data_IF_869198561404
#
_entry.id   IF_869198561404
#
_cell.length_a   1.000
_cell.length_b   1.000
_cell.length_c   1.000
_cell.angle_alpha   90.00
_cell.angle_beta   90.00
_cell.angle_gamma   90.00
#
_symmetry.space_group_name_H-M   'P 1'
#
loop_
_entity.id
_entity.type
_entity.pdbx_description
1 polymer ?
#
# COMPACT_ATOMS: atom_id res chain seq x y z
N UNK A 1 29.31 29.61 1.98
CA UNK A 1 29.33 29.33 3.37
C UNK A 1 29.87 28.37 4.54
N UNK A 2 30.46 29.31 5.85
CA UNK A 2 30.88 27.70 6.83
C UNK A 2 30.32 27.11 7.24
N UNK A 3 30.69 25.71 7.78
CA UNK A 3 29.96 24.81 8.06
C UNK A 3 29.21 24.63 9.47
N UNK A 4 29.46 25.63 10.27
CA UNK A 4 28.75 26.29 11.30
C UNK A 4 27.42 26.99 11.03
N UNK A 5 27.36 27.61 9.93
CA UNK A 5 26.46 28.96 9.07
C UNK A 5 25.78 27.91 8.38
N UNK A 6 25.80 26.86 8.14
CA UNK A 6 24.90 25.65 7.08
C UNK A 6 24.53 24.96 8.06
N UNK A 7 24.90 24.50 9.33
CA UNK A 7 24.02 23.64 10.27
C UNK A 7 23.41 24.70 10.89
N UNK A 8 23.27 26.08 11.60
CA UNK A 8 22.01 26.75 11.84
C UNK A 8 21.37 27.34 11.11
N UNK A 9 21.68 27.55 9.51
CA UNK A 9 20.80 27.90 8.76
C UNK A 9 19.78 26.25 8.26
N UNK A 10 19.90 25.21 8.40
CA UNK A 10 19.24 23.82 8.24
C UNK A 10 18.36 23.58 9.89
N UNK A 11 18.08 24.45 10.68
CA UNK A 11 17.89 24.08 11.95
C UNK A 11 16.17 24.38 12.14
N UNK A 12 16.24 25.66 11.15
CA UNK A 12 14.97 25.57 10.74
C UNK A 12 13.91 24.29 10.16
N UNK A 13 14.36 23.34 9.40
CA UNK A 13 13.91 22.18 9.08
C UNK A 13 13.38 21.04 9.53
N UNK A 14 14.41 21.46 10.82
CA UNK A 14 14.10 19.89 12.04
C UNK A 14 12.90 19.84 12.64
N UNK A 15 12.66 18.57 12.92
CA UNK A 15 11.05 18.53 13.59
C UNK A 15 10.64 17.01 12.92
N UNK A 16 9.39 16.60 13.95
CA UNK A 16 8.57 15.49 13.28
C UNK A 16 7.75 15.66 11.78
N UNK A 17 7.88 15.26 10.95
CA UNK A 17 6.68 15.41 9.69
C UNK A 17 5.96 14.65 9.67
N UNK A 18 4.44 14.40 9.42
CA UNK A 18 3.53 13.22 9.63
C UNK A 18 2.78 13.28 8.29
N UNK A 19 2.77 12.34 7.73
CA UNK A 19 1.72 11.78 7.07
C UNK A 19 0.88 10.67 6.85
N UNK A 20 -0.69 10.94 7.03
CA UNK A 20 -1.25 9.51 8.08
C UNK A 20 -0.70 9.33 9.43
N UNK A 21 -0.55 8.00 9.22
CA UNK A 21 0.36 7.44 10.43
C UNK A 21 1.61 7.41 10.37
N UNK A 22 2.45 7.74 9.18
CA UNK A 22 3.65 7.69 8.90
C UNK A 22 4.31 9.34 9.38
N UNK A 23 5.31 8.83 10.44
CA UNK A 23 5.97 10.06 10.53
C UNK A 23 7.14 9.40 10.71
N UNK A 24 8.25 10.86 9.82
CA UNK A 24 9.03 10.92 9.80
C UNK A 24 9.97 11.88 10.85
N UNK A 25 11.33 11.91 11.10
CA UNK A 25 12.19 13.06 11.66
C UNK A 25 13.40 13.65 10.93
N UNK A 26 13.17 14.55 10.61
CA UNK A 26 13.92 15.46 9.78
C UNK A 26 14.85 16.77 10.71
N UNK A 27 16.27 15.84 10.42
CA UNK A 27 17.50 16.19 11.43
C UNK A 27 18.58 16.82 11.07
N UNK A 28 19.31 17.31 11.25
CA UNK A 28 20.82 17.41 11.17
C UNK A 28 21.73 16.85 11.69
N UNK A 29 22.26 15.85 11.10
CA UNK A 29 23.34 14.64 11.71
C UNK A 29 24.64 14.94 10.85
N UNK A 30 25.65 15.65 11.93
CA UNK A 30 26.95 15.71 10.70
C UNK A 30 26.67 17.34 9.80
N UNK A 31 27.20 17.17 9.09
CA UNK A 31 26.86 18.05 7.80
C UNK A 31 25.70 17.63 6.79
N UNK A 32 25.33 17.06 7.13
CA UNK A 32 23.84 16.75 6.64
C UNK A 32 22.50 16.91 7.40
N UNK A 33 21.50 17.30 6.04
CA UNK A 33 20.29 17.14 6.47
C UNK A 33 19.90 15.56 6.15
N UNK A 34 18.36 15.37 7.14
CA UNK A 34 18.68 14.01 6.97
C UNK A 34 17.20 13.69 7.25
N UNK A 35 16.10 12.91 6.79
CA UNK A 35 14.81 12.33 6.89
C UNK A 35 15.09 10.51 7.75
N UNK A 36 14.76 10.99 9.25
CA UNK A 36 14.51 9.03 9.33
C UNK A 36 13.38 8.61 9.73
N UNK A 37 13.08 7.60 9.06
CA UNK A 37 11.86 6.77 8.68
C UNK A 37 11.91 6.28 9.99
N UNK A 38 10.51 5.58 10.76
CA UNK A 38 10.57 4.61 11.58
C UNK A 38 11.22 2.79 11.45
N UNK A 39 12.23 2.52 12.12
CA UNK A 39 12.68 1.10 12.01
C UNK A 39 13.75 1.74 10.97
N UNK A 40 14.12 2.53 9.99
CA UNK A 40 15.34 2.74 9.53
C UNK A 40 16.34 3.00 10.47
N UNK A 41 17.47 2.23 10.67
CA UNK A 41 18.40 2.36 11.33
C UNK A 41 19.66 2.96 10.55
N UNK A 42 20.28 3.83 12.14
CA UNK A 42 21.56 4.84 11.50
C UNK A 42 22.48 4.45 9.95
N UNK A 43 22.29 5.39 9.41
CA UNK A 43 23.31 5.65 7.84
C UNK A 43 22.42 4.75 6.75
N UNK A 44 21.40 4.17 7.05
CA UNK A 44 20.93 4.65 5.86
C UNK A 44 19.11 5.73 5.77
N UNK A 45 19.56 6.34 7.08
CA UNK A 45 18.55 7.93 6.82
C UNK A 45 18.21 8.42 5.47
N UNK A 46 17.07 8.92 5.09
CA UNK A 46 17.30 9.74 3.55
C UNK A 46 17.87 10.93 3.67
N UNK A 47 19.08 11.07 2.66
CA UNK A 47 19.70 12.51 2.44
C UNK A 47 19.09 13.39 1.75
N UNK A 48 18.68 15.02 2.47
CA UNK A 48 18.42 15.78 1.30
C UNK A 48 19.80 16.87 1.01
N UNK A 49 19.86 16.82 -0.09
CA UNK A 49 21.28 17.30 -1.11
C UNK A 49 20.31 18.60 -1.40
N UNK A 50 20.71 19.80 -1.04
CA UNK A 50 20.41 21.13 -1.43
C UNK A 50 20.44 21.54 -2.86
N UNK A 51 19.01 22.18 -3.53
CA UNK A 51 19.55 22.71 -4.50
C UNK A 51 19.74 24.27 -5.03
N UNK A 52 19.42 25.00 -5.93
CA UNK A 52 19.46 26.25 -6.29
C UNK A 52 18.52 27.04 -5.60
N UNK A 53 17.17 26.84 -5.68
CA UNK A 53 16.29 26.97 -5.21
C UNK A 53 15.77 26.77 -3.75
N UNK A 54 15.66 28.20 -2.85
CA UNK A 54 15.67 28.21 -1.48
C UNK A 54 14.31 27.37 -0.74
N UNK A 55 14.86 26.54 0.25
CA UNK A 55 14.04 25.77 0.77
C UNK A 55 14.23 23.86 0.00
N UNK A 56 14.48 23.82 -1.51
CA UNK A 56 14.34 22.98 -2.52
C UNK A 56 15.42 21.90 -2.02
N UNK A 57 15.51 20.73 -1.79
CA UNK A 57 16.19 19.57 -1.64
C UNK A 57 15.99 18.55 -2.62
N UNK A 58 17.32 17.48 -3.46
CA UNK A 58 17.00 16.17 -3.83
C UNK A 58 16.66 15.31 -3.20
N UNK A 59 16.23 14.44 -2.70
CA UNK A 59 15.93 12.73 -1.93
C UNK A 59 17.35 12.08 -2.34
N UNK A 60 18.04 12.05 -1.64
CA UNK A 60 19.02 10.31 -1.72
C UNK A 60 19.36 9.51 -0.44
N UNK A 61 19.18 8.09 -1.67
CA UNK A 61 18.44 6.96 -0.71
C UNK A 61 16.90 7.23 -0.32
N UNK A 62 16.44 5.98 0.22
CA UNK A 62 14.96 5.43 0.58
C UNK A 62 14.17 5.70 -0.69
N UNK A 63 12.39 5.75 -0.29
CA UNK A 63 11.94 4.99 -1.54
C UNK A 63 11.55 6.09 -2.51
N UNK A 64 11.98 7.44 -2.48
CA UNK A 64 11.73 8.56 -3.13
C UNK A 64 13.03 9.03 -3.48
N UNK A 65 14.31 8.13 -3.29
CA UNK A 65 15.56 8.30 -4.10
C UNK A 65 15.39 9.27 -5.53
N UNK A 66 16.12 10.27 -5.82
CA UNK A 66 15.89 11.30 -6.96
C UNK A 66 14.97 12.53 -6.74
N UNK A 67 13.79 12.02 -5.79
CA UNK A 67 12.86 12.90 -5.82
C UNK A 67 13.25 14.38 -5.21
N UNK A 68 12.66 15.34 -6.21
CA UNK A 68 12.53 16.71 -5.16
C UNK A 68 12.02 17.55 -4.04
N UNK A 69 12.12 17.68 -2.83
CA UNK A 69 11.18 18.09 -2.02
C UNK A 69 11.24 19.14 -1.56
N UNK A 70 10.11 19.84 -1.14
CA UNK A 70 10.14 21.88 -0.81
C UNK A 70 9.63 21.73 0.62
N UNK A 71 10.38 22.37 1.77
CA UNK A 71 9.67 23.15 2.76
C UNK A 71 8.92 23.91 2.81
N UNK A 72 7.54 24.61 3.19
CA UNK A 72 6.86 24.83 3.01
C UNK A 72 6.97 26.26 4.69
N UNK A 73 7.60 27.21 4.56
CA UNK A 73 7.73 27.93 5.33
C UNK A 73 7.18 29.09 6.10
N UNK A 74 6.61 29.46 7.32
CA UNK A 74 5.47 30.26 7.72
C UNK A 74 6.30 31.84 8.04
N UNK A 75 5.54 32.65 8.08
CA UNK A 75 5.28 34.05 8.25
C UNK A 75 6.85 34.15 9.27
N UNK A 76 6.43 33.43 10.73
CA UNK A 76 7.40 33.28 11.27
C UNK A 76 8.92 33.01 11.30
N UNK A 77 8.95 32.43 9.82
CA UNK A 77 10.63 31.55 9.49
C UNK A 77 10.94 30.68 10.30
N UNK A 78 9.73 29.64 10.33
CA UNK A 78 9.36 27.93 11.05
C UNK A 78 8.90 27.44 9.69
N UNK A 79 9.74 25.91 9.15
CA UNK A 79 9.00 24.99 8.44
C UNK A 79 7.42 24.22 9.07
N UNK A 80 6.57 24.54 8.13
CA UNK A 80 5.22 23.56 8.25
C UNK A 80 4.59 22.83 7.93
N UNK A 81 5.30 22.75 6.55
CA UNK A 81 5.12 21.58 5.68
C UNK A 81 6.37 20.91 4.80
N UNK A 82 6.59 19.96 4.26
CA UNK A 82 7.53 19.07 3.42
C UNK A 82 6.53 18.09 2.70
N UNK A 83 7.03 18.89 1.07
CA UNK A 83 6.05 18.48 0.20
C UNK A 83 6.93 17.36 -0.77
N UNK A 84 6.92 16.16 -1.08
CA UNK A 84 7.70 15.16 -1.93
C UNK A 84 7.83 14.74 -3.16
N UNK A 85 7.78 15.61 -4.37
CA UNK A 85 7.02 15.67 -5.58
C UNK A 85 5.57 16.18 -5.51
N UNK A 86 4.82 16.06 -6.33
CA UNK A 86 3.33 16.37 -6.32
C UNK A 86 2.36 15.80 -4.84
N UNK A 87 2.91 14.05 -4.81
CA UNK A 87 1.52 13.15 -4.68
C UNK A 87 2.04 13.25 -3.16
N UNK A 88 2.81 13.69 -1.92
CA UNK A 88 3.41 13.52 -0.92
C UNK A 88 2.96 15.37 -0.30
N UNK A 89 2.41 15.55 0.51
CA UNK A 89 2.55 16.57 1.71
C UNK A 89 2.46 15.99 2.90
N UNK A 90 3.65 16.05 4.01
CA UNK A 90 3.67 15.91 5.17
C UNK A 90 3.41 17.42 6.07
N UNK A 91 2.76 17.39 6.99
CA UNK A 91 2.43 18.46 7.83
C UNK A 91 3.19 18.49 9.29
N UNK A 92 4.35 19.27 9.99
CA UNK A 92 5.11 19.55 10.50
C UNK A 92 4.31 18.78 11.86
N UNK A 93 4.52 18.42 13.07
CA UNK A 93 3.60 17.93 13.84
C UNK A 93 4.54 18.15 15.31
N UNK A 94 4.05 18.04 16.40
CA UNK A 94 5.19 17.86 17.63
C UNK A 94 5.06 16.11 17.40
N UNK A 95 6.50 16.28 18.60
CA UNK A 95 6.72 14.87 19.16
C UNK A 95 5.37 14.14 19.07
N UNK A 96 5.22 12.79 18.30
CA UNK A 96 4.35 11.61 18.75
C UNK A 96 4.70 11.12 19.84
N UNK A 97 3.81 11.28 20.98
CA UNK A 97 4.05 10.15 22.06
C UNK A 97 4.04 8.44 20.99
N UNK A 98 4.51 7.72 21.74
CA UNK A 98 4.71 6.68 21.75
C UNK A 98 3.00 5.98 21.93
N UNK A 99 3.12 5.02 20.24
CA UNK A 99 1.48 4.47 20.26
C UNK A 99 1.40 3.61 21.39
N UNK A 100 0.17 3.79 21.90
CA UNK A 100 -0.38 3.25 22.99
C UNK A 100 0.05 1.09 22.27
N UNK A 101 -0.08 0.55 21.15
CA UNK A 101 -0.31 -0.65 20.42
C UNK A 101 0.53 -0.52 19.24
N UNK A 102 1.01 -1.40 18.48
CA UNK A 102 1.72 -1.79 17.55
C UNK A 102 1.19 -0.42 16.52
N UNK A 103 1.91 0.17 15.62
CA UNK A 103 1.85 0.71 14.11
C UNK A 103 1.73 -0.47 13.06
N UNK A 104 2.61 -1.33 13.29
CA UNK A 104 3.11 -2.21 12.51
C UNK A 104 3.92 -1.75 11.67
N UNK A 105 4.86 -0.33 11.31
CA UNK A 105 5.55 0.19 10.82
C UNK A 105 7.29 -0.19 11.69
N UNK A 106 7.75 0.31 10.41
CA UNK A 106 9.31 0.02 10.70
C UNK A 106 10.57 -1.48 10.73
N UNK A 107 9.01 -2.34 10.52
CA UNK A 107 9.57 -4.06 10.03
C UNK A 107 10.90 -4.57 9.23
N UNK A 108 11.82 -4.51 9.96
CA UNK A 108 12.65 -5.08 9.05
C UNK A 108 12.95 -6.53 8.88
N UNK A 109 13.15 -6.41 7.27
CA UNK A 109 13.12 -7.99 6.77
C UNK A 109 14.27 -8.95 7.97
N UNK A 110 13.91 -10.52 8.11
CA UNK A 110 14.59 -11.16 8.74
C UNK A 110 15.73 -11.65 8.03
N UNK A 111 16.90 -10.99 8.61
CA UNK A 111 18.37 -11.75 8.05
C UNK A 111 18.43 -13.03 7.11
N UNK A 112 18.78 -12.87 6.05
CA UNK A 112 18.82 -14.12 5.63
C UNK A 112 20.07 -14.85 4.85
N UNK A 113 20.43 -15.86 6.15
CA UNK A 113 22.07 -16.63 5.87
C UNK A 113 21.94 -17.54 5.32
N UNK A 114 22.47 -17.31 3.95
CA UNK A 114 22.65 -19.05 2.70
C UNK A 114 24.19 -19.00 3.43
N UNK A 115 24.21 -20.64 3.64
CA UNK A 115 25.07 -21.73 3.76
C UNK A 115 25.58 -22.34 2.29
N UNK A 116 26.07 -22.63 2.12
CA UNK A 116 26.39 -23.59 0.63
C UNK A 116 25.40 -24.55 0.73
N UNK A 117 25.12 -25.13 1.79
CA UNK A 117 23.77 -26.10 2.22
C UNK A 117 22.58 -25.83 1.79
N UNK A 118 22.16 -24.76 2.61
CA UNK A 118 21.20 -24.06 2.37
C UNK A 118 20.79 -23.40 0.84
N UNK A 119 21.67 -23.09 0.62
CA UNK A 119 21.51 -22.92 -0.98
C UNK A 119 21.30 -24.01 -1.85
N UNK A 120 22.42 -25.07 -2.05
CA UNK A 120 22.03 -26.21 -2.31
C UNK A 120 20.77 -26.87 -2.20
N UNK A 121 19.96 -26.99 -1.30
CA UNK A 121 18.80 -27.36 -1.16
C UNK A 121 17.84 -26.21 -1.91
N UNK A 122 17.72 -24.82 -1.28
CA UNK A 122 16.75 -24.02 -2.30
C UNK A 122 17.10 -23.91 -3.95
N UNK A 123 18.26 -24.57 -4.36
CA UNK A 123 18.33 -24.77 -5.65
C UNK A 123 17.51 -25.94 -6.44
N UNK A 124 17.70 -26.90 -5.24
CA UNK A 124 16.61 -28.10 -5.74
C UNK A 124 15.25 -27.88 -6.17
N UNK A 125 14.85 -26.69 -5.15
CA UNK A 125 13.33 -26.56 -5.11
C UNK A 125 13.12 -25.91 -6.34
N UNK A 126 14.09 -24.32 -6.42
CA UNK A 126 13.75 -24.21 -7.60
C UNK A 126 13.57 -24.73 -9.15
N UNK A 127 14.94 -25.62 -8.96
CA UNK A 127 15.06 -26.55 -10.02
C UNK A 127 14.06 -27.54 -10.55
N UNK A 128 13.37 -28.06 -9.24
CA UNK A 128 11.95 -28.68 -9.27
C UNK A 128 10.62 -27.93 -10.06
N UNK A 129 10.99 -26.71 -9.45
CA UNK A 129 9.69 -25.67 -9.92
C UNK A 129 10.15 -25.45 -11.03
N UNK A 130 10.49 -25.50 -12.07
CA UNK A 130 11.62 -24.95 -13.30
C UNK A 130 10.92 -25.80 -14.37
N UNK A 131 11.15 -27.23 -13.83
CA UNK A 131 10.87 -28.44 -14.51
C UNK A 131 9.35 -28.38 -14.65
N UNK A 132 8.62 -28.27 -13.44
CA UNK A 132 7.20 -28.39 -13.54
C UNK A 132 6.21 -27.74 -14.32
N UNK A 133 6.28 -26.38 -13.73
CA UNK A 133 5.70 -24.99 -13.85
C UNK A 133 4.16 -24.87 -14.37
N UNK A 134 3.25 -26.14 -13.46
CA UNK A 134 2.29 -26.44 -13.74
C UNK A 134 1.05 -25.82 -12.61
N UNK A 135 2.06 -25.15 -11.91
CA UNK A 135 1.23 -24.34 -10.55
C UNK A 135 0.52 -25.22 -9.49
N UNK A 136 1.70 -26.31 -8.94
CA UNK A 136 1.14 -27.29 -8.13
C UNK A 136 1.57 -26.63 -7.01
N UNK A 137 1.39 -27.52 -5.85
CA UNK A 137 1.51 -27.34 -4.22
C UNK A 137 3.49 -27.70 -4.71
N UNK A 138 3.90 -26.85 -3.88
CA UNK A 138 5.15 -27.55 -3.52
C UNK A 138 5.18 -27.95 -1.75
N UNK A 139 5.83 -29.00 -2.07
CA UNK A 139 5.60 -30.02 -0.60
C UNK A 139 6.76 -29.65 0.17
N UNK A 140 6.83 -28.58 0.72
CA UNK A 140 7.96 -27.23 1.49
C UNK A 140 8.09 -28.99 2.80
N UNK A 141 9.26 -29.49 3.22
CA UNK A 141 9.21 -30.21 4.30
C UNK A 141 10.58 -30.07 4.67
N UNK A 142 11.02 -28.36 3.93
CA UNK A 142 12.84 -27.92 4.53
C UNK A 142 12.44 -27.50 6.07
N UNK A 143 13.73 -27.42 6.98
CA UNK A 143 13.55 -27.91 8.25
C UNK A 143 14.16 -25.68 8.29
N UNK A 144 13.76 -24.93 7.05
CA UNK A 144 13.72 -23.81 7.03
C UNK A 144 13.11 -23.22 7.01
N UNK A 145 13.02 -21.54 7.54
CA UNK A 145 11.37 -21.22 7.41
C UNK A 145 11.36 -20.52 6.30
N UNK A 146 10.08 -20.80 5.89
CA UNK A 146 8.73 -20.69 4.08
C UNK A 146 9.46 -18.99 4.04
N UNK A 147 9.74 -18.35 4.73
CA UNK A 147 9.92 -16.84 3.94
C UNK A 147 11.63 -16.74 3.89
N UNK A 148 12.71 -17.79 4.13
CA UNK A 148 14.10 -17.73 3.78
C UNK A 148 14.13 -18.27 1.99
N UNK A 149 13.21 -19.55 2.12
CA UNK A 149 13.19 -19.61 0.14
C UNK A 149 12.33 -18.41 -0.56
N UNK A 150 11.09 -18.05 -0.02
CA UNK A 150 11.02 -16.87 -0.87
C UNK A 150 12.05 -15.35 -1.03
N UNK A 151 12.50 -15.83 -0.53
CA UNK A 151 13.90 -14.42 -0.66
C UNK A 151 14.63 -14.86 -1.29
N UNK A 152 15.13 -15.91 -1.05
CA UNK A 152 15.59 -16.94 -2.16
C UNK A 152 15.50 -16.66 -3.90
N UNK A 153 14.30 -16.89 -3.78
CA UNK A 153 13.44 -16.79 -4.99
C UNK A 153 13.26 -15.54 -5.76
N UNK A 154 13.02 -14.58 -4.88
CA UNK A 154 13.23 -13.20 -4.93
C UNK A 154 14.66 -12.95 -5.53
N UNK A 155 15.49 -13.07 -4.98
CA UNK A 155 16.96 -13.56 -5.84
C UNK A 155 17.39 -13.57 -7.01
N UNK A 156 16.42 -14.57 -7.74
CA UNK A 156 16.54 -14.81 -9.15
C UNK A 156 16.11 -13.72 -10.37
N UNK A 157 15.30 -12.93 -9.85
CA UNK A 157 14.76 -11.90 -10.29
C UNK A 157 14.05 -12.06 -11.55
N UNK A 158 13.19 -13.68 -11.37
CA UNK A 158 12.11 -15.03 -12.47
C UNK A 158 10.76 -14.60 -12.02
N UNK A 159 10.55 -14.29 -10.88
CA UNK A 159 9.09 -14.54 -9.83
C UNK A 159 8.42 -13.04 -9.44
N UNK A 160 7.37 -13.12 -9.80
CA UNK A 160 6.29 -12.58 -9.00
C UNK A 160 5.59 -13.52 -7.91
N UNK A 161 5.44 -12.84 -7.09
CA UNK A 161 4.39 -13.41 -5.58
C UNK A 161 3.40 -12.91 -5.73
N UNK A 162 2.06 -13.62 -5.33
CA UNK A 162 1.13 -13.18 -5.06
C UNK A 162 0.58 -13.98 -3.71
N UNK A 163 -0.52 -13.15 -2.87
CA UNK A 163 -1.07 -13.41 -1.69
C UNK A 163 -2.47 -14.22 -1.73
N UNK A 164 -3.22 -14.89 -1.29
CA UNK A 164 -4.42 -15.35 -1.44
C UNK A 164 -4.89 -15.98 -0.33
N UNK A 165 -6.02 -15.75 0.05
CA UNK A 165 -6.92 -16.72 0.70
C UNK A 165 -7.72 -17.79 0.04
N UNK A 166 -7.50 -18.17 -0.99
CA UNK A 166 -7.50 -18.82 -1.98
C UNK A 166 -6.71 -19.72 -2.35
N UNK A 167 -7.31 -21.33 -2.45
CA UNK A 167 -5.84 -22.21 -2.64
C UNK A 167 -6.04 -22.90 -4.18
N UNK A 168 -6.94 -22.67 -4.44
CA UNK A 168 -6.92 -23.55 -6.05
C UNK A 168 -7.05 -22.21 -6.92
N UNK A 169 -6.63 -21.02 -7.27
CA UNK A 169 -6.36 -20.51 -8.49
C UNK A 169 -5.48 -20.77 -9.81
N UNK A 170 -6.04 -22.03 -10.79
CA UNK A 170 -4.98 -22.12 -11.29
C UNK A 170 -5.13 -20.99 -12.75
N UNK A 171 -5.55 -19.77 -12.33
CA UNK A 171 -5.62 -18.98 -13.58
C UNK A 171 -5.83 -17.33 -13.27
N UNK A 172 -4.88 -16.58 -12.37
CA UNK A 172 -5.39 -15.09 -12.38
C UNK A 172 -6.09 -14.26 -13.36
N UNK A 173 -7.33 -14.14 -13.03
CA UNK A 173 -8.03 -13.16 -13.98
C UNK A 173 -7.87 -11.96 -13.89
N UNK A 174 -7.89 -10.27 -14.92
CA UNK A 174 -7.81 -8.96 -14.28
C UNK A 174 -8.60 -8.31 -13.68
N UNK A 175 -9.84 -8.69 -13.75
CA UNK A 175 -11.12 -8.83 -12.85
C UNK A 175 -10.78 -8.16 -11.33
N UNK A 176 -11.16 -7.12 -11.30
CA UNK A 176 -10.97 -6.75 -9.66
C UNK A 176 -12.30 -6.65 -8.66
N UNK A 177 -11.82 -6.94 -7.39
CA UNK A 177 -12.81 -7.07 -6.63
C UNK A 177 -12.62 -6.36 -5.65
N UNK A 178 -11.93 -5.32 -5.28
CA UNK A 178 -11.72 -4.64 -4.21
C UNK A 178 -11.06 -3.19 -5.05
N UNK A 179 -10.90 -2.27 -4.22
CA UNK A 179 -10.27 -0.98 -4.30
C UNK A 179 -9.14 -0.20 -4.00
N UNK A 180 -8.29 0.56 -4.42
CA UNK A 180 -6.96 0.83 -3.28
C UNK A 180 -7.74 2.59 -3.42
N UNK A 181 -7.41 2.84 -1.77
CA UNK A 181 -8.39 3.96 -1.63
C UNK A 181 -7.18 4.99 -1.95
N UNK A 182 -7.66 6.53 -2.04
CA UNK A 182 -6.77 7.52 -2.51
C UNK A 182 -5.83 7.00 -3.78
N UNK A 183 -5.82 6.81 -4.71
CA UNK A 183 -5.38 6.37 -6.14
C UNK A 183 -5.26 7.28 -7.03
N UNK A 184 -4.66 8.45 -6.59
CA UNK A 184 -4.64 9.34 -7.42
C UNK A 184 -3.48 9.28 -8.80
N UNK A 185 -2.76 8.06 -8.86
CA UNK A 185 -2.60 8.45 -10.10
C UNK A 185 -3.10 7.06 -10.83
N UNK A 186 -3.44 6.19 -10.70
CA UNK A 186 -4.50 5.98 -11.22
C UNK A 186 -3.71 3.92 -11.66
N UNK A 187 -2.75 3.99 -10.85
CA UNK A 187 -2.11 3.01 -10.32
C UNK A 187 -2.19 1.68 -9.86
N UNK A 188 -3.69 1.98 -8.74
CA UNK A 188 -4.02 0.95 -7.40
C UNK A 188 -4.96 0.41 -8.07
N UNK A 189 -5.58 0.92 -9.30
CA UNK A 189 -7.17 0.61 -10.16
C UNK A 189 -7.21 -0.24 -10.93
N UNK A 190 -5.98 -0.61 -11.64
CA UNK A 190 -5.99 -1.55 -12.79
C UNK A 190 -6.86 -2.46 -12.77
N UNK A 191 -7.22 -3.20 -14.04
CA UNK A 191 -7.73 -4.32 -14.31
C UNK A 191 -6.66 -5.41 -14.62
N UNK A 192 -6.11 -5.77 -13.54
CA UNK A 192 -4.59 -6.67 -13.50
C UNK A 192 -4.63 -7.70 -12.49
N UNK A 193 -3.51 -8.51 -12.67
CA UNK A 193 -3.28 -9.34 -11.35
C UNK A 193 -1.84 -8.83 -11.04
N UNK A 194 -2.39 -8.52 -9.25
CA UNK A 194 -1.45 -7.63 -8.75
C UNK A 194 -0.09 -8.32 -8.34
N UNK A 195 1.01 -7.98 -7.73
CA UNK A 195 2.20 -8.53 -7.18
C UNK A 195 3.12 -7.79 -6.77
N UNK A 196 3.78 -8.79 -6.67
CA UNK A 196 5.15 -8.06 -5.59
C UNK A 196 6.52 -9.17 -6.26
N UNK A 197 7.44 -8.41 -6.54
CA UNK A 197 8.83 -9.20 -7.12
C UNK A 197 9.47 -8.90 -5.26
N UNK A 198 9.26 -8.97 -4.14
CA UNK A 198 10.00 -9.60 -2.95
C UNK A 198 8.46 -10.33 -2.43
N UNK A 199 9.28 -12.03 -1.93
CA UNK A 199 8.01 -13.05 -1.53
C UNK A 199 7.41 -12.53 0.08
N UNK A 200 8.18 -11.29 0.72
CA UNK A 200 7.20 -11.26 2.46
C UNK A 200 5.84 -10.62 2.36
N UNK A 201 6.38 -9.56 1.25
CA UNK A 201 4.94 -8.68 1.41
C UNK A 201 3.84 -9.55 1.46
N UNK A 202 3.72 -10.49 -0.42
CA UNK A 202 2.41 -11.38 -0.33
C UNK A 202 2.10 -11.95 0.92
N UNK A 203 3.12 -12.44 1.41
CA UNK A 203 2.37 -13.25 2.84
C UNK A 203 1.17 -12.72 3.35
N UNK A 204 1.58 -11.67 3.63
CA UNK A 204 0.71 -10.62 4.91
C UNK A 204 -0.85 -10.92 4.15
N UNK A 205 -1.07 -10.55 2.45
CA UNK A 205 -2.19 -11.03 1.57
C UNK A 205 -2.76 -12.11 2.05
N UNK A 206 -1.78 -13.90 1.97
CA UNK A 206 -2.12 -15.02 1.91
C UNK A 206 -2.92 -14.89 3.32
N UNK A 207 -2.41 -14.55 4.60
CA UNK A 207 -2.74 -14.94 5.55
C UNK A 207 -3.74 -14.32 6.48
N UNK A 208 -4.30 -12.83 6.04
CA UNK A 208 -5.12 -11.92 6.65
C UNK A 208 -6.68 -12.72 5.97
N UNK A 209 -7.94 -13.23 6.93
CA UNK A 209 -8.93 -13.34 6.74
C UNK A 209 -10.01 -12.35 6.36
N UNK A 210 -9.92 -11.90 4.80
CA UNK A 210 -10.09 -10.89 4.32
C UNK A 210 -11.90 -10.57 4.36
N UNK A 211 -12.29 -11.60 4.14
CA UNK A 211 -13.76 -11.96 4.28
C UNK A 211 -14.77 -11.63 5.67
N UNK A 212 -13.87 -11.91 6.84
CA UNK A 212 -14.21 -11.36 8.40
C UNK A 212 -13.32 -10.00 8.66
N UNK A 213 -12.73 -9.07 7.95
CA UNK A 213 -12.21 -8.09 7.87
C UNK A 213 -13.42 -6.73 7.85
N UNK A 214 -13.42 -5.81 8.48
CA UNK A 214 -14.01 -4.73 8.14
C UNK A 214 -12.86 -3.35 8.09
N UNK A 215 -13.10 -2.65 7.03
CA UNK A 215 -12.46 -1.77 6.47
C UNK A 215 -11.29 -1.69 5.85
N UNK A 216 -9.71 -1.18 6.14
CA UNK A 216 -9.04 -1.17 5.29
C UNK A 216 -7.70 -2.33 6.15
N UNK A 217 -6.94 -2.20 4.59
CA UNK A 217 -5.65 -3.05 5.44
C UNK A 217 -4.47 -2.00 5.07
N UNK A 218 -3.89 -1.55 5.63
CA UNK A 218 -2.14 -0.32 4.96
C UNK A 218 -1.02 -1.62 5.07
N UNK A 219 -0.55 -1.41 4.30
CA UNK A 219 0.55 -2.46 3.86
C UNK A 219 1.74 -1.74 2.99
N UNK A 220 2.80 -2.21 2.58
CA UNK A 220 3.74 -1.71 2.02
C UNK A 220 5.54 -2.53 2.13
N UNK A 221 6.16 -2.42 1.71
CA UNK A 221 7.48 -2.04 1.42
C UNK A 221 8.63 -0.86 0.99
N UNK A 222 9.40 -0.67 1.90
CA UNK A 222 9.92 0.84 1.58
C UNK A 222 11.73 0.57 1.28
N UNK A 223 12.26 0.75 0.02
CA UNK A 223 13.66 0.46 0.08
C UNK A 223 14.65 1.72 0.85
N UNK A 224 15.44 1.51 1.46
CA UNK A 224 16.65 2.36 1.95
C UNK A 224 18.39 1.48 1.65
N UNK A 225 18.85 2.83 1.19
CA UNK A 225 20.22 2.85 0.66
C UNK A 225 21.19 3.79 1.59
N UNK A 226 22.45 2.85 2.26
CA UNK A 226 23.38 3.55 2.24
C UNK A 226 24.08 3.96 1.46
N UNK A 227 25.16 5.28 1.59
CA UNK A 227 26.57 5.44 1.78
C UNK A 227 27.56 4.39 0.86
N UNK A 228 27.31 3.06 1.12
CA UNK A 228 28.02 2.21 0.74
C UNK A 228 27.43 1.37 -0.47
N UNK A 229 25.65 1.65 -0.76
CA UNK A 229 25.73 1.18 -1.81
C UNK A 229 24.71 -0.07 -1.15
N UNK A 230 24.89 -0.68 0.34
CA UNK A 230 24.23 -1.52 0.89
C UNK A 230 22.26 -1.38 0.97
N UNK A 231 21.90 -1.90 0.69
CA UNK A 231 20.01 -2.11 0.82
C UNK A 231 19.55 -2.43 2.09
N UNK A 232 18.67 -2.07 2.18
CA UNK A 232 17.43 -2.75 3.56
C UNK A 232 15.88 -2.69 2.98
N UNK A 233 15.43 -3.47 3.44
CA UNK A 233 13.84 -3.28 3.28
C UNK A 233 13.10 -3.22 4.81
N UNK A 234 12.68 -2.31 5.05
CA UNK A 234 11.27 -1.47 6.01
C UNK A 234 10.23 -2.06 5.25
N UNK A 235 9.45 -2.86 5.90
CA UNK A 235 8.07 -2.97 6.04
C UNK A 235 6.94 -2.50 6.70
N UNK A 236 5.86 -2.62 6.29
CA UNK A 236 4.63 -1.78 7.22
C UNK A 236 3.51 -2.63 7.01
N UNK A 237 2.71 -3.30 8.11
CA UNK A 237 1.39 -4.04 8.12
C UNK A 237 0.35 -3.84 8.83
N UNK A 238 -0.28 -3.21 8.71
CA UNK A 238 -1.55 -2.73 9.74
C UNK A 238 -2.95 -2.97 8.94
N UNK A 239 -4.17 -3.63 9.87
CA UNK A 239 -5.24 -3.47 9.91
C UNK A 239 -6.02 -2.56 10.58
N UNK A 240 -7.27 -2.85 10.84
CA UNK A 240 -8.44 -1.90 11.62
C UNK A 240 -8.42 -2.02 13.17
N UNK A 241 -7.67 -1.55 13.50
CA UNK A 241 -7.30 -1.67 15.34
C UNK A 241 -8.46 -2.45 16.12
N UNK A 242 -9.73 -2.35 15.84
CA UNK A 242 -10.69 -2.95 16.69
C UNK A 242 -10.71 -4.33 16.52
N UNK A 243 -10.37 -5.04 14.83
CA UNK A 243 -10.26 -6.35 15.08
C UNK A 243 -8.77 -6.61 15.41
N UNK A 244 -7.70 -6.03 15.37
CA UNK A 244 -6.30 -6.52 15.69
C UNK A 244 -6.63 -7.33 16.42
N UNK A 245 -7.18 -7.44 17.95
CA UNK A 245 -7.17 -8.12 19.06
C UNK A 245 -8.08 -9.52 18.64
N UNK A 246 -8.65 -9.78 17.58
CA UNK A 246 -9.67 -10.72 17.37
C UNK A 246 -8.67 -11.70 16.40
N UNK A 247 -7.15 -11.16 16.13
CA UNK A 247 -5.98 -11.93 15.07
C UNK A 247 -7.11 -12.71 13.85
N UNK A 248 -7.80 -11.30 12.86
CA UNK A 248 -8.31 -12.66 11.88
C UNK A 248 -7.24 -12.72 10.73
N UNK A 249 -6.87 -13.96 11.10
CA UNK A 249 -5.51 -15.10 10.15
C UNK A 249 -5.94 -16.09 10.20
N UNK A 250 -5.81 -16.29 8.84
CA UNK A 250 -6.23 -18.16 8.38
C UNK A 250 -4.99 -18.85 7.57
N UNK A 251 -5.31 -19.91 7.46
CA UNK A 251 -4.09 -20.47 6.47
C UNK A 251 -4.16 -19.76 5.17
N UNK A 252 -3.58 -19.57 4.31
CA UNK A 252 -3.78 -19.26 2.86
C UNK A 252 -2.56 -19.75 1.92
N UNK A 253 -2.41 -19.06 0.60
CA UNK A 253 -1.60 -19.77 -0.29
C UNK A 253 -0.99 -18.83 -1.10
N UNK A 254 0.31 -18.73 -1.07
CA UNK A 254 1.25 -17.66 -1.77
C UNK A 254 1.38 -18.35 -2.72
N UNK A 255 1.33 -17.62 -4.05
CA UNK A 255 1.57 -18.50 -5.28
C UNK A 255 2.55 -17.30 -6.13
N UNK A 256 2.95 -17.89 -6.96
CA UNK A 256 5.01 -17.96 -7.27
C UNK A 256 4.04 -17.75 -8.99
N UNK A 257 4.42 -16.29 -10.10
CA UNK A 257 3.98 -16.72 -10.71
C UNK A 257 5.29 -15.92 -11.56
N UNK A 258 5.27 -15.87 -13.12
CA UNK A 258 6.05 -15.97 -14.09
C UNK A 258 6.16 -14.24 -14.35
N UNK A 259 7.10 -13.73 -14.11
CA UNK A 259 7.38 -12.12 -14.41
C UNK A 259 7.35 -11.63 -15.46
N UNK A 260 7.11 -12.29 -16.79
CA UNK A 260 7.43 -12.06 -18.11
C UNK A 260 6.28 -10.86 -18.80
N UNK A 261 5.22 -10.97 -18.09
CA UNK A 261 4.24 -10.43 -18.14
C UNK A 261 3.62 -8.82 -17.15
N UNK A 262 4.27 -8.66 -16.09
CA UNK A 262 4.39 -8.15 -15.63
C UNK A 262 4.91 -6.52 -15.75
N UNK A 263 4.86 -5.75 -15.70
CA UNK A 263 5.52 -4.23 -15.40
C UNK A 263 5.17 -3.75 -13.86
N UNK A 264 6.49 -3.32 -13.49
CA UNK A 264 6.70 -2.17 -12.08
C UNK A 264 5.96 -1.13 -12.14
N UNK A 265 5.06 -1.25 -11.38
CA UNK A 265 3.90 0.32 -11.54
C UNK A 265 5.02 1.60 -11.31
N UNK A 266 4.43 2.96 -12.00
CA UNK A 266 5.33 3.89 -11.56
C UNK A 266 4.69 4.46 -10.30
N UNK A 267 5.30 4.98 -9.11
CA UNK A 267 4.42 5.26 -7.97
C UNK A 267 4.53 6.96 -8.02
N UNK A 268 5.14 7.55 -8.54
CA UNK A 268 5.62 8.94 -8.92
C UNK A 268 6.11 9.44 -10.16
N UNK A 269 6.32 10.55 -10.64
CA UNK A 269 7.14 10.69 -11.80
C UNK A 269 8.56 10.49 -11.98
N UNK A 270 8.84 9.42 -12.35
CA UNK A 270 10.66 8.74 -12.13
C UNK A 270 10.94 7.89 -11.36
N UNK A 271 9.92 7.22 -10.34
CA UNK A 271 9.83 6.99 -8.79
C UNK A 271 8.72 5.86 -9.08
N UNK A 272 9.33 4.09 -9.43
CA UNK A 272 8.82 3.46 -9.42
C UNK A 272 8.11 2.48 -7.85
N UNK A 273 7.12 2.16 -8.05
CA UNK A 273 6.39 1.41 -6.92
C UNK A 273 7.19 -0.31 -6.86
N UNK A 274 7.12 -0.64 -5.31
CA UNK A 274 7.29 -1.61 -5.37
C UNK A 274 6.01 -2.80 -5.86
N UNK A 275 5.11 -2.43 -6.17
CA UNK A 275 4.30 -3.10 -6.72
C UNK A 275 4.14 -3.35 -7.77
N UNK A 276 3.51 -4.36 -8.71
CA UNK A 276 3.88 -5.01 -10.36
C UNK A 276 2.38 -5.33 -10.55
N UNK A 277 2.19 -5.29 -11.75
CA UNK A 277 0.96 -5.67 -11.90
C UNK A 277 0.96 -5.76 -14.24
N UNK A 278 0.26 -7.73 -13.87
CA UNK A 278 0.10 -7.75 -15.58
C UNK A 278 -1.97 -7.87 -16.30
N UNK A 279 -1.42 -6.91 -17.17
CA UNK A 279 -3.35 -6.55 -17.68
C UNK A 279 -3.43 -8.27 -18.40
N UNK A 280 -3.00 -9.02 -18.22
CA UNK A 280 -3.33 -10.46 -19.12
C UNK A 280 -3.24 -11.42 -17.89
N UNK A 281 -4.00 -12.47 -18.33
CA UNK A 281 -4.32 -13.82 -17.58
C UNK A 281 -3.06 -14.04 -17.03
N UNK A 282 -2.97 -14.84 -15.71
CA UNK A 282 -1.50 -15.51 -15.30
C UNK A 282 -2.00 -16.58 -14.61
N UNK A 283 -1.13 -17.82 -15.17
CA UNK A 283 -1.06 -19.05 -14.43
C UNK A 283 0.15 -18.56 -13.58
N UNK A 284 0.16 -19.51 -12.72
CA UNK A 284 1.29 -19.98 -11.32
C UNK A 284 2.24 -21.01 -11.81
N UNK A 285 3.54 -20.80 -11.87
CA UNK A 285 4.07 -21.57 -11.52
C UNK A 285 4.36 -22.88 -10.78
N UNK A 286 4.11 -22.04 -9.39
CA UNK A 286 3.60 -23.03 -8.35
C UNK A 286 2.89 -22.39 -6.98
N UNK A 287 2.72 -23.03 -5.94
CA UNK A 287 2.22 -22.52 -4.89
C UNK A 287 2.60 -22.61 -3.74
N UNK A 288 2.66 -22.09 -2.63
CA UNK A 288 2.80 -22.06 -1.43
C UNK A 288 1.94 -22.47 -0.56
N UNK A 289 1.36 -23.36 0.53
CA UNK A 289 0.42 -23.83 1.35
C UNK A 289 0.96 -22.56 2.60
N UNK A 290 0.49 -21.61 3.66
CA UNK A 290 1.07 -20.75 4.00
C UNK A 290 -0.04 -21.15 5.52
N UNK A 291 0.54 -21.12 6.69
CA UNK A 291 -0.41 -20.70 7.86
C UNK A 291 0.44 -19.45 8.80
N UNK A 292 -0.45 -18.85 9.42
CA UNK A 292 -0.53 -17.48 9.73
C UNK A 292 0.67 -17.55 10.40
N UNK A 293 1.56 -18.23 10.84
CA UNK A 293 2.63 -18.48 11.87
C UNK A 293 4.13 -18.39 10.90
N UNK A 294 4.23 -18.70 9.55
CA UNK A 294 5.10 -19.04 8.30
C UNK A 294 5.44 -16.68 8.03
N UNK A 295 4.56 -16.14 8.73
CA UNK A 295 4.54 -14.79 8.39
C UNK A 295 5.38 -14.52 9.99
N UNK A 296 6.57 -13.54 9.25
CA UNK A 296 7.44 -13.60 10.14
C UNK A 296 7.24 -12.21 11.26
N UNK A 297 6.35 -11.61 10.14
CA UNK A 297 5.61 -10.11 10.98
C UNK A 297 4.40 -10.58 11.54
N UNK A 298 3.91 -11.53 11.92
CA UNK A 298 2.48 -12.07 12.47
C UNK A 298 2.42 -11.35 13.73
N UNK A 299 3.23 -11.15 14.84
CA UNK A 299 2.93 -10.42 16.61
C UNK A 299 3.15 -8.99 16.14
N UNK A 300 3.98 -8.24 15.21
CA UNK A 300 4.04 -7.11 14.59
C UNK A 300 3.10 -6.34 13.92
N UNK A 301 2.06 -6.81 13.52
CA UNK A 301 1.16 -6.36 12.42
C UNK A 301 0.39 -5.42 13.52
N UNK A 302 -0.38 -4.40 13.10
CA UNK A 302 -0.31 -3.28 13.65
C UNK A 302 -1.71 -2.81 13.50
N UNK A 303 -2.51 -1.65 14.05
CA UNK A 303 -3.72 -1.19 14.14
C UNK A 303 -3.74 0.38 13.38
N UNK A 304 -4.56 -0.05 12.67
CA UNK A 304 -5.30 1.90 12.26
C UNK A 304 -6.54 2.44 12.59
N UNK A 305 -6.94 3.15 12.49
CA UNK A 305 -8.00 3.88 12.60
C UNK A 305 -8.98 3.86 11.05
N UNK A 306 -10.13 3.06 11.12
CA UNK A 306 -10.78 3.13 9.72
C UNK A 306 -12.46 3.64 10.33
N UNK A 307 -12.81 4.36 11.08
CA UNK A 307 -13.98 4.25 11.50
C UNK A 307 -14.59 5.43 10.27
N UNK A 308 -13.54 6.50 9.48
CA UNK A 308 -14.42 7.10 8.47
C UNK A 308 -14.66 6.21 6.97
N UNK A 309 -13.53 5.24 7.12
CA UNK A 309 -14.34 4.55 5.99
C UNK A 309 -15.63 3.37 6.44
N UNK A 310 -15.18 2.74 7.61
CA UNK A 310 -16.44 2.19 8.17
C UNK A 310 -17.67 2.92 8.22
N UNK A 311 -17.84 4.30 8.48
CA UNK A 311 -18.75 4.93 8.23
C UNK A 311 -19.57 5.36 6.60
N UNK A 312 -18.33 5.46 5.85
CA UNK A 312 -18.47 5.68 4.42
C UNK A 312 -19.19 4.58 3.36
N UNK A 313 -18.64 3.20 4.45
CA UNK A 313 -19.40 2.05 4.14
C UNK A 313 -20.70 2.03 4.04
N UNK A 314 -21.17 2.27 6.07
CA UNK A 314 -22.77 2.25 6.25
C UNK A 314 -23.20 3.41 5.49
N UNK A 315 -22.63 4.15 5.20
CA UNK A 315 -23.89 5.34 4.21
C UNK A 315 -23.87 4.59 2.90
N UNK A 316 -23.10 4.44 2.30
CA UNK A 316 -23.24 3.09 1.23
C UNK A 316 -24.15 2.29 1.04
N UNK A 317 -24.14 1.57 1.94
CA UNK A 317 -25.12 0.32 2.30
C UNK A 317 -26.51 1.13 2.13
N UNK A 318 -26.96 2.22 3.12
CA UNK A 318 -28.01 3.06 3.26
C UNK A 318 -28.14 3.33 2.00
N UNK A 319 -27.28 4.21 1.50
CA UNK A 319 -27.81 4.75 -0.49
C UNK A 319 -28.00 3.25 -1.52
N UNK A 320 -27.49 2.22 -1.24
CA UNK A 320 -27.94 0.97 -2.49
C UNK A 320 -29.31 0.73 -1.69
N UNK A 321 -29.42 0.63 -0.68
CA UNK A 321 -30.77 -0.33 0.00
C UNK A 321 -31.79 0.96 -0.23
N UNK A 322 -31.95 2.38 -1.02
CA UNK A 322 -32.69 3.18 -0.61
C UNK A 322 -33.06 3.70 -2.52
N UNK A 323 -31.69 3.33 -3.15
CA UNK A 323 -31.81 3.23 -4.48
C UNK A 323 -33.07 2.31 -5.37
N UNK A 324 -33.99 2.48 -5.86
CA UNK A 324 -35.11 2.43 -7.13
C UNK A 324 -34.82 1.95 -7.66
N UNK A 325 -33.97 2.50 -8.75
CA UNK A 325 -33.60 2.24 -10.42
C UNK A 325 -31.90 2.67 -10.59
N UNK A 326 -31.50 1.61 -11.28
CA UNK A 326 -30.33 1.82 -11.80
C UNK A 326 -30.18 2.03 -13.31
N UNK A 327 -29.18 2.83 -13.58
CA UNK A 327 -29.17 2.86 -15.15
C UNK A 327 -27.48 2.69 -15.39
N UNK A 328 -27.18 1.88 -16.12
CA UNK A 328 -25.65 1.86 -16.11
C UNK A 328 -24.95 1.90 -17.47
N UNK A 329 -23.65 2.51 -17.37
CA UNK A 329 -22.98 3.21 -18.97
C UNK A 329 -22.05 2.46 -19.04
N UNK A 330 -20.90 2.41 -19.62
CA UNK A 330 -19.83 2.15 -19.42
C UNK A 330 -18.61 2.86 -18.22
N UNK A 331 -18.83 4.28 -18.47
CA UNK A 331 -18.27 5.19 -17.76
C UNK A 331 -18.81 5.67 -16.71
N UNK A 332 -20.26 5.23 -16.34
CA UNK A 332 -21.06 5.81 -15.32
C UNK A 332 -22.02 4.98 -14.84
N UNK A 333 -22.84 5.25 -13.56
CA UNK A 333 -23.70 4.37 -12.85
C UNK A 333 -24.66 5.80 -12.68
N UNK A 334 -26.14 5.92 -12.88
CA UNK A 334 -27.29 6.80 -12.10
C UNK A 334 -27.83 5.75 -11.23
N UNK A 335 -28.01 5.95 -10.44
CA UNK A 335 -29.21 6.11 -9.37
C UNK A 335 -30.18 6.61 -8.89
N UNK A 336 -31.68 6.32 -9.27
CA UNK A 336 -32.42 7.13 -8.49
C UNK A 336 -32.94 6.75 -7.09
N UNK A 337 -33.11 7.58 -6.56
CA UNK A 337 -33.71 7.50 -4.89
C UNK A 337 -34.58 8.36 -4.42
N UNK A 338 -35.82 7.90 -3.99
CA UNK A 338 -36.82 9.08 -3.26
C UNK A 338 -36.28 10.02 -2.38
N UNK A 339 -36.56 11.20 -2.71
CA UNK A 339 -35.85 12.15 -1.98
C UNK A 339 -37.01 11.92 -0.71
N UNK A 340 -35.88 12.84 0.76
CA UNK A 340 -36.56 12.77 1.96
C UNK A 340 -35.28 13.40 2.30
N UNK A 341 -35.80 14.87 3.81
CA UNK A 341 -34.73 14.94 4.00
C UNK A 341 -33.36 14.26 4.73
N UNK A 342 -34.07 13.07 4.94
CA UNK A 342 -33.07 12.07 6.05
C UNK A 342 -31.69 11.38 4.75
N UNK A 343 -32.27 11.25 3.53
CA UNK A 343 -31.74 10.69 2.77
C UNK A 343 -30.83 11.82 2.21
N UNK A 344 -31.22 12.84 2.02
CA UNK A 344 -30.55 13.63 1.22
C UNK A 344 -29.31 14.01 2.27
N UNK A 345 -29.41 14.21 3.68
CA UNK A 345 -28.03 13.91 4.81
C UNK A 345 -27.49 12.78 4.66
N UNK A 346 -27.79 11.25 4.22
CA UNK A 346 -26.36 10.42 4.10
C UNK A 346 -25.94 10.38 2.88
N UNK A 347 -26.69 11.32 1.66
CA UNK A 347 -26.51 11.56 0.26
C UNK A 347 -24.87 12.40 0.09
N UNK A 348 -25.41 13.84 0.93
CA UNK A 348 -24.46 14.70 0.97
C UNK A 348 -22.82 14.18 2.08
N UNK A 349 -23.33 13.51 3.22
CA UNK A 349 -22.28 12.61 3.58
C UNK A 349 -21.21 11.84 2.99
N UNK A 350 -22.24 10.89 2.42
CA UNK A 350 -21.49 10.26 1.34
C UNK A 350 -20.52 10.66 0.33
N UNK A 351 -21.19 11.95 -0.27
CA UNK A 351 -20.53 12.63 -1.64
C UNK A 351 -19.27 13.06 -0.70
N UNK A 352 -19.23 13.99 0.31
CA UNK A 352 -17.79 14.64 1.28
C UNK A 352 -16.91 13.74 1.56
N UNK A 353 -17.29 12.19 1.93
CA UNK A 353 -16.46 11.08 2.24
C UNK A 353 -15.80 10.38 0.39
N UNK A 354 -16.43 10.28 -0.46
CA UNK A 354 -16.44 9.73 -1.31
C UNK A 354 -15.20 10.43 -1.98
N UNK A 355 -15.57 12.04 -1.89
CA UNK A 355 -14.54 13.25 -2.38
C UNK A 355 -12.97 12.93 -2.02
N UNK A 356 -12.97 12.57 -1.06
CA UNK A 356 -11.79 12.42 0.11
C UNK A 356 -11.00 11.07 -0.51
N UNK A 357 -12.24 10.10 -0.30
CA UNK A 357 -11.30 8.33 -0.83
C UNK A 357 -11.15 8.35 -2.31
N UNK A 358 -11.92 8.61 -3.09
CA UNK A 358 -11.75 8.50 -4.51
C UNK A 358 -11.68 9.76 -5.46
N UNK A 359 -10.68 10.37 -5.32
CA UNK A 359 -10.71 12.06 -5.53
C UNK A 359 -10.92 12.12 -7.15
N UNK A 360 -10.70 10.86 -7.74
CA UNK A 360 -11.05 10.85 -9.26
C UNK A 360 -12.33 10.32 -9.55
N UNK A 361 -12.82 10.37 -8.77
CA UNK A 361 -14.51 10.36 -9.04
C UNK A 361 -15.21 11.40 -9.08
N UNK A 362 -16.57 11.38 -10.41
CA UNK A 362 -17.50 12.83 -10.01
C UNK A 362 -18.49 12.42 -9.65
N UNK A 363 -19.03 12.96 -8.97
CA UNK A 363 -20.30 12.87 -8.24
C UNK A 363 -21.20 13.62 -8.43
N UNK A 364 -22.56 13.74 -8.77
CA UNK A 364 -23.47 14.82 -9.46
C UNK A 364 -25.04 14.42 -8.93
N UNK A 365 -25.54 14.83 -8.64
CA UNK A 365 -26.82 15.01 -8.36
C UNK A 365 -28.21 16.08 -8.65
N UNK A 366 -28.80 15.38 -9.78
CA UNK A 366 -30.09 16.03 -10.40
C UNK A 366 -31.40 15.92 -9.85
N UNK A 367 -31.84 16.65 -9.62
CA UNK A 367 -32.94 16.63 -8.46
C UNK A 367 -33.96 16.92 -9.68
N UNK A 368 -35.39 16.29 -9.18
CA UNK A 368 -36.30 15.97 -9.97
C UNK A 368 -37.63 16.19 -8.64
N UNK A 369 -38.91 16.33 -9.30
CA UNK A 369 -39.69 17.08 -8.06
C UNK A 369 -40.29 15.77 -6.93
N UNK A 370 -39.76 14.63 -6.74
CA UNK A 370 -40.32 13.81 -5.99
C UNK A 370 -38.58 12.77 -5.93
N UNK A 371 -37.75 12.90 -6.70
CA UNK A 371 -36.96 11.76 -6.66
C UNK A 371 -35.25 12.85 -6.87
N UNK A 372 -34.58 12.03 -6.81
CA UNK A 372 -33.07 12.60 -6.82
C UNK A 372 -32.25 11.42 -8.03
N UNK A 373 -31.44 11.90 -8.94
CA UNK A 373 -30.51 11.13 -9.02
C UNK A 373 -29.04 11.30 -8.84
N UNK A 374 -28.51 10.16 -8.16
CA UNK A 374 -27.15 10.62 -7.97
C UNK A 374 -26.07 9.47 -9.02
N UNK A 375 -25.64 10.24 -10.30
CA UNK A 375 -24.76 9.95 -11.18
C UNK A 375 -22.91 10.17 -10.52
N UNK A 376 -22.63 8.55 -10.67
CA UNK A 376 -21.35 8.33 -10.16
C UNK A 376 -20.47 8.36 -11.64
N UNK A 377 -19.50 9.37 -12.03
CA UNK A 377 -18.18 8.82 -12.99
C UNK A 377 -17.06 8.55 -12.31
N UNK A 378 -16.37 7.60 -13.01
CA UNK A 378 -14.39 7.29 -12.32
C UNK A 378 -14.11 6.06 -13.31
N UNK A 379 -13.15 6.01 -12.69
CA UNK A 379 -12.26 4.84 -13.31
C UNK A 379 -13.04 3.49 -13.48
N UNK A 380 -12.83 2.70 -14.62
CA UNK A 380 -13.24 1.75 -14.71
C UNK A 380 -13.54 0.35 -13.67
N UNK A 381 -12.25 0.22 -12.70
CA UNK A 381 -12.27 -0.64 -11.78
C UNK A 381 -13.04 -0.13 -10.58
N UNK A 382 -13.36 1.24 -10.58
CA UNK A 382 -14.40 1.99 -9.34
C UNK A 382 -16.10 1.13 -9.45
N UNK A 383 -16.26 1.79 -10.79
CA UNK A 383 -17.39 1.01 -11.06
C UNK A 383 -17.80 0.01 -11.37
N UNK A 384 -16.91 -1.10 -11.39
CA UNK A 384 -16.97 -2.46 -11.48
C UNK A 384 -16.88 -2.67 -10.56
N UNK A 385 -16.42 -2.10 -8.86
CA UNK A 385 -17.08 -2.27 -7.83
C UNK A 385 -17.80 -2.13 -7.45
N UNK A 386 -18.37 -0.67 -7.74
CA UNK A 386 -20.23 -0.41 -7.05
C UNK A 386 -21.42 -1.10 -7.87
N UNK A 387 -21.27 -1.35 -9.47
CA UNK A 387 -21.76 -2.43 -9.68
C UNK A 387 -21.85 -3.79 -8.82
N UNK A 388 -20.93 -4.52 -8.69
CA UNK A 388 -20.90 -5.70 -7.92
C UNK A 388 -21.77 -5.64 -6.50
N UNK A 389 -21.46 -4.24 -5.76
CA UNK A 389 -22.63 -3.99 -4.51
C UNK A 389 -24.20 -3.70 -5.01
N UNK A 390 -24.44 -3.52 -5.99
CA UNK A 390 -25.73 -2.96 -7.02
C UNK A 390 -26.05 -3.98 -7.56
N UNK A 391 -25.88 -5.37 -7.82
CA UNK A 391 -25.61 -6.85 -8.21
C UNK A 391 -26.53 -7.69 -7.43
N UNK A 392 -25.90 -7.31 -6.19
CA UNK A 392 -25.59 -8.92 -5.47
C UNK A 392 -27.15 -8.66 -4.28
N UNK A 393 -27.82 -9.90 -4.57
CA UNK A 393 -28.78 -9.44 -3.36
C UNK A 393 -28.18 -9.66 -2.00
N UNK A 394 -28.64 -8.68 -1.25
CA UNK A 394 -28.25 -8.43 0.02
C UNK A 394 -28.77 -9.51 1.55
#
# INVERSE_FOLDING_TARGET
MALVEKREAWRVYEGHYSLQEMTVHVRVLGDRLTVAFPGVPPGFEVILLPQEALHRFTMQGGPTNGAVCTFVINEAGEAVKLSVGEDYELTRSGPHAEPAFPTGQGLRAPELVLTPEKMAVFQTVLDEMMVNQDGRFLDYTLPYPKHEILQYLAMQDQFIFHGSNKSDIDLFSTKRTSMEINDRAGRGNLQAVYGTHDGLWPMFFAIIDRPNLTGSIRNGVNYFQNDQGAEIAIYHFSINRELLAKRPYRPGTLYILPRDTFRRLPMSDGIMSNEWASEVPVKPIARLALQPEDFPFLAQIGGHDDSALVRAQALSDRLIAAVNKIEREPDRIHMQLDWSTELGSVILEYIDMQRRFMPTAVLTLKFEPETVWLTIEGPPAYLQVLQNRTTSPT
#
